data_IF_003537035470
#
_entry.id   IF_003537035470
#
_cell.length_a   1.000
_cell.length_b   1.000
_cell.length_c   1.000
_cell.angle_alpha   90.00
_cell.angle_beta   90.00
_cell.angle_gamma   90.00
#
_symmetry.space_group_name_H-M   'P 1'
#
loop_
_entity.id
_entity.type
_entity.pdbx_description
1 polymer ?
#
# COMPACT_ATOMS: atom_id res chain seq x y z
N UNK A 1 -23.39 -27.70 -32.06
CA UNK A 1 -23.48 -27.05 -30.60
C UNK A 1 -22.70 -27.14 -29.49
N UNK A 2 -22.03 -28.55 -29.18
CA UNK A 2 -21.03 -28.42 -27.93
C UNK A 2 -19.36 -27.33 -28.09
N UNK A 3 -18.86 -27.83 -29.50
CA UNK A 3 -17.76 -26.71 -29.83
C UNK A 3 -17.98 -25.33 -29.56
N UNK A 4 -19.51 -24.86 -29.65
CA UNK A 4 -19.01 -23.23 -29.66
C UNK A 4 -19.30 -22.76 -27.79
N UNK A 5 -20.16 -23.22 -27.34
CA UNK A 5 -19.64 -23.89 -25.74
C UNK A 5 -18.34 -23.30 -25.09
N UNK A 6 -17.77 -24.42 -25.84
CA UNK A 6 -16.49 -24.91 -25.18
C UNK A 6 -15.34 -23.46 -25.61
N UNK A 7 -16.03 -22.74 -26.61
CA UNK A 7 -14.70 -21.75 -26.92
C UNK A 7 -14.76 -20.42 -26.56
N UNK A 8 -16.76 -20.21 -26.40
CA UNK A 8 -17.07 -19.20 -25.27
C UNK A 8 -16.39 -19.29 -24.12
N UNK A 9 -16.17 -20.66 -23.48
CA UNK A 9 -16.16 -20.72 -22.11
C UNK A 9 -14.32 -20.39 -21.99
N UNK A 10 -13.68 -20.64 -22.80
CA UNK A 10 -11.76 -20.55 -22.88
C UNK A 10 -11.89 -18.95 -23.05
N UNK A 11 -12.78 -18.23 -23.39
CA UNK A 11 -12.72 -16.90 -23.93
C UNK A 11 -12.98 -16.03 -22.62
N UNK A 12 -13.96 -16.37 -21.84
CA UNK A 12 -14.23 -15.68 -20.97
C UNK A 12 -13.49 -16.26 -19.71
N UNK A 13 -12.62 -17.39 -19.29
CA UNK A 13 -11.77 -17.48 -18.70
C UNK A 13 -10.44 -17.14 -18.85
N UNK A 14 -9.96 -16.63 -20.11
CA UNK A 14 -9.00 -15.84 -20.59
C UNK A 14 -9.17 -14.49 -20.09
N UNK A 15 -10.09 -13.95 -20.84
CA UNK A 15 -10.45 -12.64 -20.38
C UNK A 15 -10.38 -12.29 -18.28
N UNK A 16 -11.09 -13.05 -17.72
CA UNK A 16 -11.37 -12.99 -16.05
C UNK A 16 -9.50 -13.13 -15.40
N UNK A 17 -8.69 -14.24 -16.31
CA UNK A 17 -7.45 -13.83 -15.82
C UNK A 17 -6.27 -13.33 -16.46
N UNK A 18 -6.69 -12.55 -17.47
CA UNK A 18 -6.04 -11.14 -17.96
C UNK A 18 -6.05 -10.03 -16.46
N UNK A 19 -7.66 -9.65 -16.80
CA UNK A 19 -7.77 -8.96 -16.40
C UNK A 19 -7.64 -8.65 -14.57
N UNK A 20 -7.61 -10.01 -14.20
CA UNK A 20 -6.55 -9.47 -12.55
C UNK A 20 -5.31 -9.50 -12.94
N UNK A 21 -4.40 -9.88 -13.81
CA UNK A 21 -2.79 -9.71 -14.25
C UNK A 21 -2.42 -8.08 -14.19
N UNK A 22 -3.57 -7.29 -15.39
CA UNK A 22 -3.60 -5.88 -15.19
C UNK A 22 -3.92 -5.20 -14.48
N UNK A 23 -4.56 -5.31 -13.35
CA UNK A 23 -5.12 -4.71 -12.35
C UNK A 23 -4.14 -4.73 -11.17
N UNK A 24 -3.80 -6.00 -11.25
CA UNK A 24 -2.83 -5.86 -10.28
C UNK A 24 -1.48 -5.49 -10.45
N UNK A 25 -0.26 -5.36 -11.23
CA UNK A 25 0.19 -4.68 -12.24
C UNK A 25 0.19 -3.29 -11.82
N UNK A 26 -0.93 -2.77 -11.96
CA UNK A 26 -1.45 -1.25 -12.41
C UNK A 26 -1.61 -0.68 -10.71
N UNK A 27 -2.08 -1.43 -9.88
CA UNK A 27 -1.85 -1.62 -8.63
C UNK A 27 -0.32 -1.43 -7.62
N UNK A 28 0.44 -2.71 -8.26
CA UNK A 28 1.91 -2.66 -7.84
C UNK A 28 2.71 -1.27 -8.41
N UNK A 29 2.57 -0.83 -9.27
CA UNK A 29 3.36 0.07 -9.83
C UNK A 29 2.70 1.63 -9.55
N UNK A 30 1.47 2.09 -9.78
CA UNK A 30 0.59 3.22 -8.87
C UNK A 30 1.36 3.03 -7.36
N UNK A 31 1.09 1.83 -6.05
CA UNK A 31 1.47 2.52 -4.76
C UNK A 31 3.33 2.46 -5.11
N UNK A 32 4.12 2.14 -5.95
CA UNK A 32 5.28 1.77 -5.61
C UNK A 32 6.16 3.29 -6.37
N UNK A 33 5.37 3.82 -7.13
CA UNK A 33 5.48 5.22 -7.92
C UNK A 33 4.73 6.11 -6.12
N UNK A 34 3.84 5.89 -5.58
CA UNK A 34 3.64 6.66 -4.49
C UNK A 34 4.57 6.76 -3.42
N UNK A 35 5.47 5.46 -3.25
CA UNK A 35 6.40 5.26 -1.96
C UNK A 35 7.53 6.20 -2.37
N UNK A 36 7.61 6.36 -4.43
CA UNK A 36 9.06 6.86 -4.57
C UNK A 36 9.23 8.16 -4.58
N UNK A 37 7.13 8.89 -5.11
CA UNK A 37 7.33 10.07 -4.80
C UNK A 37 7.05 11.02 -3.33
N UNK A 38 6.44 10.56 -2.46
CA UNK A 38 6.52 10.39 -1.03
C UNK A 38 8.42 10.65 -0.59
N UNK A 39 9.23 9.38 -1.01
CA UNK A 39 10.26 9.27 -0.16
C UNK A 39 11.64 10.84 -1.01
N UNK A 40 10.75 11.02 -2.54
CA UNK A 40 11.21 12.06 -2.84
C UNK A 40 11.31 13.48 -2.55
N UNK A 41 10.37 13.56 -1.63
CA UNK A 41 9.86 15.06 -1.12
C UNK A 41 9.87 14.87 0.16
N UNK A 42 10.94 15.79 0.96
CA UNK A 42 11.13 15.82 2.66
C UNK A 42 10.07 16.21 3.09
N UNK A 43 9.61 17.63 2.35
CA UNK A 43 8.22 17.89 3.14
C UNK A 43 7.07 17.35 3.22
N UNK A 44 7.00 16.78 1.70
CA UNK A 44 5.26 15.58 2.27
C UNK A 44 5.86 14.49 3.16
N UNK A 45 6.97 13.91 3.32
CA UNK A 45 7.27 12.93 4.35
C UNK A 45 7.17 13.65 5.80
N UNK A 46 7.68 14.47 5.92
CA UNK A 46 7.71 15.30 7.58
C UNK A 46 6.25 15.54 7.54
N UNK A 47 5.22 16.20 6.65
CA UNK A 47 3.89 16.77 7.17
C UNK A 47 2.74 15.31 7.18
N UNK A 48 3.39 14.54 6.82
CA UNK A 48 3.10 13.28 6.81
C UNK A 48 3.29 12.60 8.16
N UNK A 49 4.88 12.55 8.51
CA UNK A 49 4.88 12.39 10.14
C UNK A 49 4.35 12.91 10.97
N UNK A 50 4.28 14.32 11.05
CA UNK A 50 3.48 15.37 11.62
C UNK A 50 2.08 14.45 11.90
N UNK A 51 1.40 14.40 10.57
CA UNK A 51 -0.02 14.06 10.82
C UNK A 51 -0.12 12.61 11.67
N UNK A 52 0.54 11.52 11.62
CA UNK A 52 0.60 10.80 12.38
C UNK A 52 1.44 10.74 14.00
N UNK A 53 2.25 12.09 13.94
CA UNK A 53 2.14 12.43 15.39
C UNK A 53 1.07 13.29 16.73
N UNK A 54 0.30 14.06 15.25
CA UNK A 54 -0.85 14.26 15.92
C UNK A 54 -2.10 13.54 16.16
N UNK A 55 -2.43 12.62 15.60
CA UNK A 55 -2.82 10.99 15.66
C UNK A 55 -2.30 10.96 17.44
N UNK A 56 -1.02 11.05 17.82
CA UNK A 56 -1.19 10.30 19.13
C UNK A 56 -1.53 10.72 20.02
N UNK A 57 -2.44 11.91 20.19
CA UNK A 57 -2.90 12.94 21.31
C UNK A 57 -4.37 11.89 21.75
N UNK A 58 -4.58 11.19 20.83
CA UNK A 58 -6.05 10.01 20.84
C UNK A 58 -5.04 8.86 21.96
N UNK A 59 -4.02 8.77 22.39
CA UNK A 59 -3.87 7.60 23.48
C UNK A 59 -3.77 8.39 24.94
N UNK A 60 -4.61 7.26 25.51
CA UNK A 60 -5.09 8.17 27.09
C UNK A 60 -3.54 7.94 28.28
N UNK A 61 -2.57 7.25 27.87
CA UNK A 61 -1.69 7.03 28.59
C UNK A 61 -0.57 7.79 27.76
N UNK A 62 0.03 9.01 29.01
CA UNK A 62 0.89 9.84 28.37
C UNK A 62 2.22 9.55 27.98
N UNK A 63 2.82 8.57 28.88
CA UNK A 63 4.01 7.62 28.39
C UNK A 63 4.14 7.55 27.10
N UNK A 64 3.22 6.86 26.46
CA UNK A 64 2.72 5.88 25.10
C UNK A 64 2.46 7.53 24.28
N UNK A 65 1.86 8.25 24.65
CA UNK A 65 1.25 9.41 23.98
C UNK A 65 3.01 10.10 24.01
N UNK A 66 3.54 10.39 24.26
CA UNK A 66 5.07 11.13 24.03
C UNK A 66 5.66 10.13 23.47
N UNK A 67 6.15 8.65 23.77
CA UNK A 67 6.93 7.94 22.94
C UNK A 67 6.31 7.75 21.16
N UNK A 68 4.69 7.96 21.19
CA UNK A 68 4.14 7.55 19.36
C UNK A 68 4.72 8.92 19.03
N UNK A 69 4.47 10.32 19.54
CA UNK A 69 4.60 11.42 18.77
C UNK A 69 6.22 11.55 18.57
N UNK A 70 6.86 11.36 19.66
CA UNK A 70 8.25 11.28 19.05
C UNK A 70 8.80 9.94 18.24
N UNK A 71 8.29 9.14 17.96
CA UNK A 71 8.46 7.83 17.11
C UNK A 71 7.95 9.09 15.85
N UNK A 72 6.99 9.11 15.48
CA UNK A 72 6.45 9.55 14.31
C UNK A 72 7.39 10.94 14.08
N UNK A 73 7.69 12.07 14.82
CA UNK A 73 8.19 13.67 14.45
C UNK A 73 9.64 13.32 14.41
N UNK A 74 10.49 12.02 14.79
CA UNK A 74 11.44 12.02 14.73
C UNK A 74 12.33 10.74 13.89
N UNK A 75 11.53 9.42 13.63
CA UNK A 75 11.71 8.88 12.66
C UNK A 75 10.86 8.07 11.97
N UNK A 76 10.18 8.91 11.53
CA UNK A 76 9.07 8.47 10.32
C UNK A 76 9.18 8.24 9.54
N UNK A 77 10.48 8.93 8.75
CA UNK A 77 11.25 8.10 7.45
C UNK A 77 11.54 6.65 7.27
N UNK A 78 12.62 6.30 8.81
CA UNK A 78 12.93 5.04 9.03
C UNK A 78 11.50 3.87 9.26
N UNK A 79 10.14 4.48 9.92
CA UNK A 79 9.19 3.67 9.88
C UNK A 79 8.30 3.52 8.40
N UNK A 80 8.36 4.49 7.97
CA UNK A 80 7.74 4.87 6.49
C UNK A 80 8.57 3.69 5.34
N UNK A 81 10.06 3.54 5.44
CA UNK A 81 10.72 2.92 5.04
C UNK A 81 10.74 1.20 4.94
N UNK A 82 10.72 1.01 6.64
CA UNK A 82 10.42 -0.44 6.99
C UNK A 82 8.88 -0.78 6.47
N UNK A 83 7.97 0.38 6.75
CA UNK A 83 6.32 -0.14 6.37
C UNK A 83 6.22 -0.33 4.38
N UNK A 84 7.38 0.56 3.97
CA UNK A 84 7.14 0.11 2.28
C UNK A 84 7.82 -1.02 1.61
N UNK A 85 8.88 -1.36 2.54
CA UNK A 85 10.00 -2.63 2.33
C UNK A 85 9.04 -4.17 3.28
N UNK A 86 8.42 -4.15 4.23
CA UNK A 86 8.20 -4.89 4.60
C UNK A 86 7.23 -6.27 4.03
N UNK A 87 7.36 -7.07 4.26
CA UNK A 87 6.65 -8.44 3.43
C UNK A 87 5.62 -8.52 3.53
N UNK A 88 4.90 -8.51 4.49
CA UNK A 88 3.40 -7.70 4.74
C UNK A 88 2.15 -6.60 4.10
N UNK A 89 3.47 -5.41 3.86
CA UNK A 89 2.94 -4.19 3.71
C UNK A 89 3.62 -3.28 3.02
N UNK A 90 4.54 -4.14 1.93
CA UNK A 90 4.98 -3.31 0.62
C UNK A 90 3.82 -3.42 -0.62
N UNK A 91 4.14 -2.69 -1.63
CA UNK A 91 3.06 -2.72 -2.52
C UNK A 91 2.33 -3.94 -3.43
N UNK A 92 3.31 -4.70 -3.09
CA UNK A 92 2.32 -6.04 -3.96
C UNK A 92 1.69 -6.66 -2.57
N UNK A 93 1.93 -6.90 -1.34
CA UNK A 93 1.61 -7.40 -0.33
C UNK A 93 0.01 -6.45 -0.16
N UNK A 94 0.02 -5.18 -0.10
CA UNK A 94 -0.89 -4.32 0.20
C UNK A 94 -2.04 -4.32 -1.23
N UNK A 95 -1.52 -4.66 -2.65
CA UNK A 95 -2.52 -5.24 -3.72
C UNK A 95 -2.89 -6.59 -3.83
N UNK A 96 -2.89 -7.00 -2.83
CA UNK A 96 -3.23 -8.33 -2.50
C UNK A 96 -3.92 -8.41 -1.43
N UNK A 97 -4.22 -7.36 -0.19
CA UNK A 97 -5.02 -7.22 0.63
C UNK A 97 -5.77 -6.86 0.34
N UNK A 98 -6.06 -5.64 -0.90
CA UNK A 98 -6.97 -4.77 -1.65
C UNK A 98 -8.00 -5.65 -2.73
N UNK A 99 -7.13 -7.04 -2.93
CA UNK A 99 -8.09 -7.81 -4.16
C UNK A 99 -8.23 -7.25 -5.38
N UNK A 100 -6.85 -6.24 -5.66
CA UNK A 100 -6.30 -5.99 -7.38
C UNK A 100 -4.87 -7.15 -7.49
N UNK A 101 -4.88 -7.86 -6.41
CA UNK A 101 -4.05 -9.37 -6.53
C UNK A 101 -4.78 -10.11 -5.91
#
# INVERSE_FOLDING_TARGET
MPRLALLVFFALVASASCQHVITCYMCQIGLQNMVTSMKANDEAMQNLGDSFSDGCDEIPQEQQRLGCRKLFSEHFNDVFDQFSTDPTTNPLAMCKNMKFC
#
